data_IF_419605126013
#
_entry.id   IF_419605126013
#
_cell.length_a   1.000
_cell.length_b   1.000
_cell.length_c   1.000
_cell.angle_alpha   90.00
_cell.angle_beta   90.00
_cell.angle_gamma   90.00
#
_symmetry.space_group_name_H-M   'P 1'
#
loop_
_entity.id
_entity.type
_entity.pdbx_description
1 polymer ?
#
# COMPACT_ATOMS: atom_id res chain seq x y z
N UNK A 1 9.46 -10.47 8.15
CA UNK A 1 9.68 -10.66 7.09
C UNK A 1 10.25 -11.71 6.71
N UNK A 2 9.64 -12.87 5.47
CA UNK A 2 10.51 -13.74 5.30
C UNK A 2 10.84 -13.20 4.04
N UNK A 3 12.72 -12.35 3.66
CA UNK A 3 13.45 -12.23 2.84
C UNK A 3 12.87 -13.47 1.50
N UNK A 4 12.76 -12.78 0.30
CA UNK A 4 12.28 -13.64 -0.67
C UNK A 4 11.20 -14.33 -0.63
N UNK A 5 10.27 -13.63 -0.35
CA UNK A 5 8.91 -14.57 -0.42
C UNK A 5 7.75 -13.51 -0.59
N UNK A 6 6.94 -13.42 -1.39
CA UNK A 6 5.45 -12.75 -1.53
C UNK A 6 4.85 -13.07 -1.27
N UNK A 7 3.85 -12.23 -0.42
CA UNK A 7 2.44 -12.80 -0.17
C UNK A 7 1.38 -12.38 -1.27
N UNK A 8 0.55 -13.36 -1.29
CA UNK A 8 -0.47 -13.09 -2.53
C UNK A 8 -2.27 -13.18 -2.22
N UNK A 9 -3.25 -12.51 -2.18
CA UNK A 9 -4.26 -12.54 -2.07
C UNK A 9 -5.27 -13.28 -3.32
N UNK A 10 -5.97 -13.82 -2.95
CA UNK A 10 -6.90 -14.82 -4.41
C UNK A 10 -8.30 -14.67 -3.82
N UNK A 11 -9.21 -14.73 -4.26
CA UNK A 11 -10.50 -14.58 -4.18
C UNK A 11 -11.02 -13.61 -2.73
N UNK A 12 -10.60 -12.19 -2.69
CA UNK A 12 -11.12 -12.06 -1.78
C UNK A 12 -12.43 -11.53 -1.64
N UNK A 13 -13.60 -12.34 -0.44
CA UNK A 13 -15.44 -12.13 -0.40
C UNK A 13 -15.30 -12.20 1.49
N UNK A 14 -16.66 -11.88 1.49
CA UNK A 14 -16.75 -12.05 3.08
C UNK A 14 -16.94 -12.87 3.29
N UNK A 15 -16.84 -14.21 3.09
CA UNK A 15 -16.93 -15.36 3.57
C UNK A 15 -15.31 -16.27 3.90
N UNK A 16 -14.44 -15.98 2.52
CA UNK A 16 -13.23 -16.56 2.37
C UNK A 16 -12.04 -15.43 1.87
N UNK A 17 -11.31 -16.03 1.95
CA UNK A 17 -9.75 -14.99 1.29
C UNK A 17 -8.86 -16.41 1.02
N UNK A 18 -8.05 -16.53 0.04
CA UNK A 18 -6.84 -17.72 -0.30
C UNK A 18 -5.89 -16.47 0.12
N UNK A 19 -5.05 -16.79 1.42
CA UNK A 19 -3.43 -16.75 1.08
C UNK A 19 -2.25 -17.15 1.30
N UNK A 20 -1.37 -16.94 -0.20
CA UNK A 20 -0.31 -17.55 -0.69
C UNK A 20 1.13 -17.12 -0.86
N UNK A 21 1.72 -17.46 0.01
CA UNK A 21 3.74 -17.23 0.19
C UNK A 21 3.87 -17.92 -1.49
N UNK A 22 4.32 -17.40 -1.48
CA UNK A 22 5.34 -17.86 -3.01
C UNK A 22 6.68 -16.97 -2.64
N UNK A 23 7.94 -18.11 -3.41
CA UNK A 23 9.05 -17.59 -3.01
C UNK A 23 9.24 -16.67 -4.15
N UNK A 24 10.14 -16.17 -4.21
CA UNK A 24 10.88 -14.97 -5.27
C UNK A 24 12.13 -15.95 -5.50
N UNK A 25 12.27 -16.04 -7.11
CA UNK A 25 12.90 -16.66 -8.14
C UNK A 25 13.51 -17.63 -7.00
N UNK A 26 13.02 -18.86 -6.39
CA UNK A 26 14.08 -19.43 -5.72
C UNK A 26 14.34 -19.27 -4.76
N UNK A 27 14.19 -18.42 -4.20
CA UNK A 27 15.28 -17.94 -3.22
C UNK A 27 15.25 -18.20 -1.63
N UNK A 28 13.96 -19.12 -1.70
CA UNK A 28 13.11 -19.67 -0.16
C UNK A 28 12.78 -21.03 -0.44
N UNK A 29 12.90 -21.71 0.50
CA UNK A 29 12.72 -22.90 0.77
C UNK A 29 11.27 -22.93 1.98
N UNK A 30 10.19 -23.20 1.59
CA UNK A 30 8.83 -23.03 2.26
C UNK A 30 8.69 -24.19 2.75
N UNK A 31 9.05 -25.12 2.76
CA UNK A 31 8.80 -26.83 3.20
C UNK A 31 8.34 -26.80 4.70
N UNK A 32 7.82 -27.38 5.04
CA UNK A 32 7.76 -27.08 6.43
C UNK A 32 5.90 -26.74 7.04
N UNK A 33 5.82 -27.24 7.85
CA UNK A 33 3.95 -26.71 8.70
C UNK A 33 3.95 -25.35 8.70
N UNK A 34 3.16 -24.48 8.62
CA UNK A 34 3.20 -22.85 8.36
C UNK A 34 1.65 -22.50 9.26
N UNK A 35 1.55 -21.71 10.26
CA UNK A 35 0.24 -21.54 10.75
C UNK A 35 -0.17 -19.81 10.43
N UNK A 36 -1.32 -19.79 10.17
CA UNK A 36 -1.40 -18.10 10.29
C UNK A 36 -2.49 -17.84 11.18
N UNK A 37 -2.12 -17.24 12.70
CA UNK A 37 -2.81 -16.66 14.01
C UNK A 37 -3.47 -15.64 13.35
N UNK A 38 -4.79 -15.29 14.08
CA UNK A 38 -5.47 -14.09 14.06
C UNK A 38 -6.82 -13.68 13.71
N UNK A 39 -8.02 -12.78 13.62
CA UNK A 39 -6.67 -11.32 13.53
C UNK A 39 -6.52 -10.79 15.19
N UNK A 40 -5.82 -9.68 15.08
CA UNK A 40 -4.78 -8.61 16.33
C UNK A 40 -5.68 -7.26 15.74
N UNK A 41 -6.54 -6.80 16.68
CA UNK A 41 -6.65 -5.29 16.39
C UNK A 41 -6.01 -4.32 17.42
N UNK A 42 -5.57 -3.55 17.73
CA UNK A 42 -5.65 -1.97 18.96
C UNK A 42 -6.75 -1.32 18.93
N UNK A 43 -7.94 -1.38 18.02
CA UNK A 43 -9.58 -1.10 18.44
C UNK A 43 -10.33 -1.74 18.36
N UNK A 44 -10.26 -3.21 17.75
CA UNK A 44 -11.09 -3.97 18.40
C UNK A 44 -10.87 -5.48 18.74
N UNK A 45 -11.68 -6.28 19.32
CA UNK A 45 -11.31 -7.43 20.01
C UNK A 45 -12.70 -8.42 18.77
N UNK A 46 -12.02 -9.71 17.89
CA UNK A 46 -12.33 -10.81 17.69
C UNK A 46 -11.67 -11.93 18.03
N UNK A 47 -12.87 -13.08 17.78
CA UNK A 47 -11.92 -14.27 18.20
C UNK A 47 -11.03 -14.81 17.59
N UNK A 48 -10.07 -15.03 17.49
CA UNK A 48 -8.83 -15.33 16.87
C UNK A 48 -9.01 -17.04 16.31
N UNK A 49 -8.37 -17.43 14.97
CA UNK A 49 -8.38 -18.72 14.41
C UNK A 49 -6.96 -18.38 14.56
N UNK A 50 -6.70 -19.64 14.18
CA UNK A 50 -5.68 -20.46 13.63
C UNK A 50 -5.83 -21.22 12.06
N UNK A 51 -5.40 -21.00 11.04
CA UNK A 51 -5.58 -21.34 10.16
C UNK A 51 -4.23 -22.01 9.60
N UNK A 52 -4.05 -23.45 9.41
CA UNK A 52 -2.86 -24.31 8.86
C UNK A 52 -2.33 -23.87 7.27
N UNK A 53 -1.51 -23.87 7.00
CA UNK A 53 -1.11 -23.39 5.17
C UNK A 53 -0.77 -25.27 4.96
N UNK A 54 -1.22 -24.92 3.79
CA UNK A 54 -0.68 -26.22 2.30
C UNK A 54 -0.29 -26.16 1.86
N UNK A 55 0.96 -27.15 1.58
CA UNK A 55 1.96 -27.11 0.58
C UNK A 55 1.59 -27.00 -1.20
N UNK A 56 1.86 -26.26 -1.84
CA UNK A 56 1.52 -26.87 -3.32
C UNK A 56 2.32 -27.21 -4.34
N UNK A 57 1.27 -27.60 -5.11
CA UNK A 57 2.97 -28.53 -6.27
C UNK A 57 3.99 -27.40 -6.95
N UNK A 58 4.17 -25.90 -6.47
CA UNK A 58 4.93 -24.92 -6.96
C UNK A 58 5.41 -25.08 -5.77
N UNK A 59 6.44 -25.44 -5.01
CA UNK A 59 7.05 -24.62 -3.19
C UNK A 59 6.43 -23.74 -2.88
N UNK A 60 5.21 -23.07 -2.74
CA UNK A 60 4.10 -22.02 -2.28
C UNK A 60 3.32 -22.87 -1.13
N UNK A 61 3.27 -22.32 -0.03
CA UNK A 61 2.24 -22.42 1.22
C UNK A 61 0.36 -21.56 0.58
N UNK A 62 -0.36 -22.24 0.81
CA UNK A 62 -1.36 -21.69 0.64
C UNK A 62 -2.59 -21.78 2.08
N UNK A 63 -2.90 -21.28 2.63
CA UNK A 63 -4.10 -20.87 3.64
C UNK A 63 -5.79 -20.23 2.87
N UNK A 64 -6.13 -21.00 3.36
CA UNK A 64 -7.62 -20.76 3.24
C UNK A 64 -8.46 -20.30 4.57
N UNK A 65 -8.69 -18.75 4.44
CA UNK A 65 -8.95 -18.05 5.71
C UNK A 65 -10.19 -17.46 5.66
N UNK A 66 -10.80 -18.52 6.17
CA UNK A 66 -12.67 -18.27 6.61
C UNK A 66 -13.38 -16.48 7.34
N UNK A 67 -14.30 -16.59 6.96
CA UNK A 67 -14.39 -15.50 7.91
C UNK A 67 -13.72 -13.84 7.56
N UNK A 68 -12.67 -14.08 6.56
CA UNK A 68 -11.79 -12.89 6.79
C UNK A 68 -11.87 -11.58 7.49
N UNK A 69 -11.28 -11.03 7.99
CA UNK A 69 -11.00 -9.88 8.79
C UNK A 69 -10.26 -9.35 7.93
N UNK A 70 -10.76 -7.97 7.28
CA UNK A 70 -9.95 -7.63 6.35
C UNK A 70 -9.22 -5.95 7.15
N UNK A 71 -8.14 -5.86 6.72
CA UNK A 71 -7.52 -4.85 7.38
C UNK A 71 -8.36 -3.35 6.45
N UNK A 72 -8.23 -2.51 7.11
CA UNK A 72 -8.88 -1.16 6.68
C UNK A 72 -8.04 0.02 8.09
N UNK A 73 -8.20 1.00 7.60
CA UNK A 73 -7.55 2.09 8.14
C UNK A 73 -8.26 2.64 10.03
N UNK A 74 -9.78 1.89 9.46
CA UNK A 74 -10.43 2.08 11.00
C UNK A 74 -10.18 0.66 11.99
N UNK A 75 -10.37 -0.39 11.32
CA UNK A 75 -9.97 -1.72 11.71
C UNK A 75 -8.87 -2.35 11.28
N UNK A 76 -7.79 -1.89 11.42
CA UNK A 76 -5.91 -2.45 10.93
C UNK A 76 -6.06 -4.19 11.47
N UNK A 77 -6.79 -4.64 11.10
CA UNK A 77 -7.00 -6.28 11.38
C UNK A 77 -4.75 -7.18 11.20
N UNK A 78 -4.39 -7.05 11.94
CA UNK A 78 -3.19 -7.95 11.43
C UNK A 78 -3.22 -9.81 11.83
N UNK A 79 -2.43 -9.78 11.54
CA UNK A 79 -2.16 -11.92 11.74
C UNK A 79 -0.60 -11.89 11.63
N UNK A 80 -0.58 -13.38 11.72
CA UNK A 80 0.58 -13.68 12.64
C UNK A 80 1.50 -14.98 11.78
N UNK A 81 1.78 -15.28 10.74
CA UNK A 81 2.59 -16.08 10.17
C UNK A 81 3.51 -16.49 11.08
N UNK A 82 3.35 -18.03 11.60
CA UNK A 82 4.53 -18.69 12.00
C UNK A 82 4.70 -20.09 11.64
N UNK A 83 6.30 -20.63 11.28
CA UNK A 83 6.84 -22.15 11.00
C UNK A 83 6.70 -22.83 12.14
N UNK A 84 5.81 -23.63 12.38
CA UNK A 84 5.79 -24.60 13.75
C UNK A 84 6.67 -25.73 14.20
N UNK A 85 7.28 -26.16 12.89
CA UNK A 85 8.48 -27.20 12.95
C UNK A 85 9.97 -26.62 13.51
N UNK A 86 10.32 -25.40 13.43
CA UNK A 86 11.02 -24.59 13.75
C UNK A 86 11.72 -24.56 14.90
N UNK A 87 12.36 -25.19 15.10
CA UNK A 87 12.77 -25.46 16.93
C UNK A 87 12.86 -23.87 17.50
N UNK A 88 11.35 -23.50 18.03
CA UNK A 88 11.55 -22.23 19.64
C UNK A 88 11.16 -21.64 18.82
N UNK A 89 12.39 -20.90 18.35
CA UNK A 89 12.55 -19.51 17.94
C UNK A 89 11.93 -18.69 16.60
N UNK A 90 10.40 -19.77 16.13
CA UNK A 90 9.93 -19.58 14.77
C UNK A 90 9.79 -17.89 14.77
N UNK A 91 10.69 -17.48 14.13
CA UNK A 91 10.30 -16.00 13.77
C UNK A 91 8.68 -15.78 13.45
N UNK A 92 8.01 -15.01 14.16
CA UNK A 92 7.05 -14.25 13.49
C UNK A 92 6.83 -13.66 12.97
N UNK A 93 5.82 -13.57 11.91
CA UNK A 93 5.60 -12.11 11.22
C UNK A 93 4.78 -12.25 10.74
N UNK A 94 4.15 -10.77 11.04
CA UNK A 94 3.17 -10.45 11.10
C UNK A 94 2.27 -9.60 9.68
N UNK A 95 1.59 -10.16 9.06
CA UNK A 95 0.47 -9.53 7.87
C UNK A 95 -1.10 -9.00 7.98
N UNK A 96 -1.49 -8.20 7.12
CA UNK A 96 -2.75 -7.94 6.89
C UNK A 96 -3.37 -8.13 5.75
N UNK A 97 -4.83 -8.58 5.86
CA UNK A 97 -5.68 -9.01 4.52
C UNK A 97 -6.17 -8.14 3.94
N UNK A 98 -5.62 -7.29 2.71
CA UNK A 98 -6.00 -5.88 2.61
C UNK A 98 -7.01 -6.16 1.31
N UNK A 99 -8.03 -5.59 0.42
CA UNK A 99 -8.68 -5.51 -0.58
C UNK A 99 -8.88 -4.05 -0.94
N UNK A 100 -7.80 -3.22 -1.38
CA UNK A 100 -7.32 -2.39 -2.04
C UNK A 100 -7.18 -2.55 -3.09
N UNK A 101 -7.86 -1.89 -4.73
CA UNK A 101 -8.51 -2.23 -5.84
C UNK A 101 -8.06 -0.91 -6.60
N UNK A 102 -7.95 -1.06 -7.75
CA UNK A 102 -7.74 0.24 -8.90
C UNK A 102 -9.45 -0.63 -10.12
N UNK A 103 -10.03 0.55 -9.98
CA UNK A 103 -11.11 0.16 -10.71
C UNK A 103 -11.30 1.78 -11.64
N UNK A 104 -10.96 1.42 -12.91
CA UNK A 104 -10.71 3.28 -13.61
C UNK A 104 -9.87 4.18 -12.79
N UNK A 105 -10.66 4.87 -13.00
CA UNK A 105 -10.12 6.42 -11.83
C UNK A 105 -9.80 6.27 -10.12
N UNK A 106 -10.58 5.69 -9.99
CA UNK A 106 -10.56 4.95 -9.16
C UNK A 106 -9.80 4.22 -7.75
N UNK A 107 -9.78 4.57 -6.79
CA UNK A 107 -8.84 3.51 -5.43
C UNK A 107 -10.10 2.99 -5.27
N UNK A 108 -9.89 1.55 -4.54
CA UNK A 108 -11.34 0.61 -3.84
C UNK A 108 -11.24 -0.02 -3.19
N UNK A 109 -11.22 0.51 -1.57
CA UNK A 109 -11.26 -0.56 -0.52
C UNK A 109 -12.48 -1.06 -0.35
N UNK A 110 -12.47 -2.32 -0.34
CA UNK A 110 -13.33 -3.64 0.25
C UNK A 110 -14.48 -2.96 -0.82
N UNK A 111 -14.48 -2.91 -2.15
CA UNK A 111 -15.70 -2.53 -3.43
C UNK A 111 -15.98 -0.66 -3.25
N UNK A 112 -15.67 -0.04 -2.23
CA UNK A 112 -16.17 1.28 -1.92
C UNK A 112 -14.64 2.55 -2.34
N UNK A 113 -15.06 3.23 -3.18
CA UNK A 113 -15.09 4.17 -3.71
C UNK A 113 -13.57 5.05 -2.24
N UNK A 114 -12.46 5.26 -2.22
CA UNK A 114 -11.76 5.72 -1.30
C UNK A 114 -10.84 6.80 -2.05
N UNK A 115 -10.97 7.99 -0.97
CA UNK A 115 -9.84 9.03 -1.66
C UNK A 115 -8.81 8.96 -0.26
N UNK A 116 -7.61 9.20 -0.88
CA UNK A 116 -6.67 9.21 -0.01
C UNK A 116 -6.31 10.90 0.17
N UNK A 117 -6.31 11.10 1.73
CA UNK A 117 -6.21 12.30 1.62
C UNK A 117 -5.12 12.41 3.08
N UNK A 118 -3.91 13.32 2.58
CA UNK A 118 -2.63 13.06 3.99
C UNK A 118 -1.40 14.04 3.84
N UNK A 119 -0.45 13.82 4.05
CA UNK A 119 0.95 14.54 4.55
C UNK A 119 1.88 13.89 3.61
N UNK A 120 2.79 14.09 3.17
CA UNK A 120 4.35 13.80 2.88
C UNK A 120 5.13 14.28 3.87
N UNK A 121 5.79 13.28 4.47
CA UNK A 121 6.98 13.54 5.40
C UNK A 121 7.89 12.26 5.23
N UNK A 122 9.43 12.61 5.61
CA UNK A 122 10.23 11.88 5.81
C UNK A 122 10.25 10.56 6.00
N UNK A 123 10.05 10.56 7.67
CA UNK A 123 9.85 9.40 8.63
C UNK A 123 8.47 9.79 9.38
N UNK A 124 7.92 8.28 10.03
CA UNK A 124 7.06 8.40 11.27
C UNK A 124 7.30 7.66 12.14
N UNK A 125 7.20 7.97 13.08
CA UNK A 125 7.32 7.52 14.55
C UNK A 125 6.47 6.71 14.83
N UNK A 126 6.18 6.12 16.02
CA UNK A 126 4.66 5.09 16.48
C UNK A 126 3.42 6.79 16.77
N UNK A 127 3.89 7.32 17.58
CA UNK A 127 3.63 8.85 18.03
C UNK A 127 2.73 9.42 17.09
N UNK A 128 3.70 9.99 15.94
CA UNK A 128 3.07 10.41 14.68
C UNK A 128 2.31 9.54 13.61
N UNK A 129 2.62 8.22 13.72
CA UNK A 129 1.66 7.37 13.13
C UNK A 129 0.28 7.45 13.67
N UNK A 130 0.23 7.64 15.17
CA UNK A 130 -1.52 7.30 16.00
C UNK A 130 -2.19 9.06 15.63
N UNK A 131 -1.19 10.23 15.57
CA UNK A 131 -1.73 11.18 15.30
C UNK A 131 -2.32 11.75 14.05
N UNK A 132 -1.87 10.69 12.59
CA UNK A 132 -1.83 10.83 11.22
C UNK A 132 -3.39 9.99 11.68
N UNK A 133 -3.51 8.87 12.27
CA UNK A 133 -4.49 8.04 11.82
C UNK A 133 -5.80 8.41 12.52
N UNK A 134 -5.54 9.78 13.81
CA UNK A 134 -6.57 10.22 14.43
C UNK A 134 -7.41 11.52 13.52
N UNK A 135 -6.05 11.81 13.13
CA UNK A 135 -6.12 12.76 11.65
C UNK A 135 -7.24 12.49 10.02
N UNK A 136 -7.47 11.05 10.12
CA UNK A 136 -7.63 10.58 8.92
C UNK A 136 -6.69 10.60 7.90
N UNK A 137 -5.39 11.13 8.04
CA UNK A 137 -4.37 11.05 7.19
C UNK A 137 -3.92 9.68 6.66
N UNK A 138 -3.42 9.87 5.34
CA UNK A 138 -2.72 8.82 4.43
C UNK A 138 -1.18 9.52 4.64
N UNK A 139 -0.12 8.94 3.89
CA UNK A 139 0.96 9.37 4.32
C UNK A 139 1.81 9.19 2.87
N UNK A 140 2.52 9.95 2.26
CA UNK A 140 3.62 9.76 1.33
C UNK A 140 4.72 9.43 2.47
N UNK A 141 5.57 8.22 2.32
CA UNK A 141 6.69 7.91 2.77
C UNK A 141 7.97 8.39 2.06
N UNK A 142 8.98 9.30 2.23
CA UNK A 142 10.14 9.62 1.28
C UNK A 142 10.94 8.51 2.16
N UNK A 143 11.22 8.16 3.37
CA UNK A 143 12.39 7.31 3.81
C UNK A 143 12.09 6.18 3.98
N UNK A 144 12.35 4.78 3.78
CA UNK A 144 11.71 3.95 3.56
C UNK A 144 12.47 2.83 4.62
N UNK A 145 11.73 2.94 5.53
CA UNK A 145 12.11 2.53 7.00
C UNK A 145 11.06 1.40 7.36
N UNK A 146 11.03 0.30 7.74
CA UNK A 146 10.66 -0.83 8.09
C UNK A 146 9.36 -0.53 9.19
N UNK A 147 10.18 -0.16 10.25
CA UNK A 147 9.35 0.46 11.23
C UNK A 147 8.15 1.78 11.50
N UNK A 148 8.67 2.44 10.75
CA UNK A 148 7.60 3.73 10.16
C UNK A 148 6.04 2.67 9.10
N UNK A 149 6.21 1.62 8.80
CA UNK A 149 4.99 0.58 7.93
C UNK A 149 4.86 -0.10 8.59
N UNK A 150 5.92 -1.05 10.07
CA UNK A 150 5.25 -1.44 10.96
C UNK A 150 4.07 -1.15 12.16
N UNK A 151 4.22 0.45 12.35
CA UNK A 151 3.81 1.48 12.79
C UNK A 151 2.65 1.75 12.29
N UNK A 152 2.71 2.42 10.88
CA UNK A 152 1.21 2.60 10.28
C UNK A 152 0.39 1.08 10.11
N UNK A 153 0.88 -0.04 9.68
CA UNK A 153 0.01 -1.29 9.56
C UNK A 153 -1.05 -1.34 10.89
N UNK A 154 0.09 -0.96 12.29
CA UNK A 154 -0.56 -1.22 13.58
C UNK A 154 -1.94 -0.69 13.77
N UNK A 155 -1.59 0.74 13.45
CA UNK A 155 -2.20 2.04 13.95
C UNK A 155 -3.38 2.45 12.74
N UNK A 156 -3.40 1.87 11.50
CA UNK A 156 -4.35 1.85 10.21
C UNK A 156 -4.17 2.90 9.47
N UNK A 157 -2.94 3.28 9.06
CA UNK A 157 -2.23 4.18 8.68
C UNK A 157 -2.03 4.15 7.17
N UNK A 158 -3.00 4.62 6.08
CA UNK A 158 -2.14 3.95 4.46
C UNK A 158 -0.94 5.11 3.90
N UNK A 159 -0.01 4.38 3.40
CA UNK A 159 1.23 4.74 3.16
C UNK A 159 1.49 4.42 1.61
N UNK A 160 1.74 5.75 1.12
CA UNK A 160 2.68 5.85 -0.41
C UNK A 160 4.22 5.85 -0.68
N UNK A 161 4.72 4.66 -0.09
CA UNK A 161 6.51 4.74 -0.44
C UNK A 161 6.38 4.84 -1.29
N UNK A 162 7.70 6.30 -1.08
CA UNK A 162 8.34 7.27 -1.98
C UNK A 162 9.52 6.59 -2.57
N UNK A 163 9.65 5.54 -3.21
CA UNK A 163 11.14 4.46 -3.78
C UNK A 163 11.63 4.98 -4.77
N UNK A 164 11.47 6.71 -5.27
CA UNK A 164 12.26 7.10 -6.38
C UNK A 164 13.45 7.43 -6.32
N UNK A 165 14.12 7.39 -4.93
CA UNK A 165 15.62 7.56 -4.98
C UNK A 165 16.29 6.06 -4.42
N UNK A 166 15.49 4.76 -4.51
CA UNK A 166 16.15 3.66 -4.29
C UNK A 166 16.60 3.01 -5.28
N UNK A 167 18.02 2.50 -5.46
CA UNK A 167 18.52 1.74 -6.40
C UNK A 167 18.31 0.45 -6.64
N UNK A 168 18.67 -0.20 -7.47
CA UNK A 168 19.25 -1.68 -7.28
C UNK A 168 17.80 -2.18 -7.54
N UNK A 169 17.89 -3.80 -7.32
CA UNK A 169 16.19 -4.79 -7.42
C UNK A 169 14.87 -4.24 -6.68
N UNK A 170 14.16 -3.40 -7.20
CA UNK A 170 12.93 -3.06 -6.93
C UNK A 170 12.21 -4.17 -6.57
N UNK A 171 12.51 -5.34 -7.25
CA UNK A 171 11.69 -6.76 -6.87
C UNK A 171 11.43 -7.29 -5.80
N UNK A 172 12.60 -7.06 -4.72
CA UNK A 172 13.09 -6.95 -3.65
C UNK A 172 12.53 -5.99 -2.74
N UNK A 173 12.56 -4.59 -3.01
CA UNK A 173 11.84 -4.04 -2.57
C UNK A 173 10.02 -3.62 -2.30
N UNK A 174 9.44 -3.90 -3.53
CA UNK A 174 8.23 -4.29 -3.59
C UNK A 174 7.78 -5.11 -2.88
N UNK A 175 8.56 -6.37 -2.70
CA UNK A 175 8.00 -7.78 -2.13
C UNK A 175 8.14 -7.47 -0.79
N UNK A 176 9.36 -6.74 -0.40
CA UNK A 176 9.02 -6.26 1.19
C UNK A 176 7.70 -5.89 1.56
N UNK A 177 7.75 -4.64 0.86
CA UNK A 177 6.46 -3.99 1.41
C UNK A 177 5.13 -4.56 0.89
N UNK A 178 5.09 -5.50 -0.01
CA UNK A 178 3.93 -6.48 0.23
C UNK A 178 3.27 -7.11 1.44
N UNK A 179 4.46 -7.24 2.38
CA UNK A 179 4.14 -7.30 3.59
C UNK A 179 3.41 -6.77 4.14
N UNK A 180 3.50 -5.68 4.25
CA UNK A 180 2.90 -4.38 5.07
C UNK A 180 1.56 -3.92 4.49
N UNK A 181 0.52 -3.96 5.40
CA UNK A 181 -1.34 -3.86 4.94
C UNK A 181 -0.91 -2.65 4.36
N UNK A 182 -0.96 -1.11 5.22
CA UNK A 182 -0.09 -0.10 5.55
C UNK A 182 -0.05 0.25 4.39
N UNK A 183 1.03 -0.36 3.23
CA UNK A 183 1.45 -0.06 2.02
C UNK A 183 0.44 0.06 0.96
N UNK A 184 -0.11 0.98 0.77
CA UNK A 184 -1.24 1.37 -0.26
C UNK A 184 -0.32 1.21 -1.65
N UNK A 185 0.63 2.10 -1.96
CA UNK A 185 1.54 1.99 -3.32
C UNK A 185 2.81 2.27 -3.00
N UNK A 186 3.94 1.97 -4.02
CA UNK A 186 5.07 1.81 -4.07
C UNK A 186 5.36 3.16 -5.34
N UNK A 187 5.81 4.20 -4.86
CA UNK A 187 6.04 5.46 -5.84
C UNK A 187 7.48 4.76 -6.33
N UNK A 188 7.55 4.64 -7.70
CA UNK A 188 8.62 4.96 -8.79
C UNK A 188 8.84 6.01 -9.67
N UNK A 189 10.12 6.14 -10.64
CA UNK A 189 10.38 6.83 -11.38
C UNK A 189 9.82 6.17 -12.72
N UNK A 190 9.94 6.91 -13.93
CA UNK A 190 9.35 6.08 -15.32
C UNK A 190 10.45 5.26 -15.43
N UNK A 191 11.93 5.52 -15.37
CA UNK A 191 13.04 4.21 -15.88
C UNK A 191 13.00 2.52 -14.71
N UNK A 192 12.53 3.42 -13.81
CA UNK A 192 12.36 2.48 -12.53
C UNK A 192 10.80 1.03 -12.83
N UNK A 193 10.44 1.40 -14.00
CA UNK A 193 9.21 0.66 -14.00
C UNK A 193 9.80 -0.82 -14.71
N UNK A 194 10.70 -0.57 -15.85
CA UNK A 194 11.12 -1.28 -16.68
C UNK A 194 11.56 -2.59 -15.89
N UNK A 195 10.74 -3.59 -16.19
CA UNK A 195 10.73 -5.17 -15.59
C UNK A 195 9.74 -5.45 -14.40
N UNK A 196 8.77 -4.06 -13.84
CA UNK A 196 8.06 -4.24 -12.82
C UNK A 196 6.74 -4.19 -13.66
N UNK A 197 5.99 -5.39 -13.36
CA UNK A 197 4.71 -5.20 -14.46
C UNK A 197 3.58 -5.21 -13.37
N UNK A 198 3.21 -3.97 -13.93
CA UNK A 198 1.63 -3.44 -13.05
C UNK A 198 1.14 -4.43 -13.39
N UNK A 199 0.77 -5.17 -14.51
CA UNK A 199 -0.70 -5.99 -14.87
C UNK A 199 0.11 -7.38 -14.54
N UNK A 200 -0.44 -7.66 -13.73
CA UNK A 200 -0.40 -9.44 -13.47
C UNK A 200 0.27 -9.72 -12.37
N UNK A 201 1.08 -8.83 -11.41
CA UNK A 201 1.11 -8.91 -10.23
C UNK A 201 -0.29 -9.08 -9.20
N UNK A 202 0.06 -10.26 -8.62
CA UNK A 202 -1.11 -10.79 -8.08
C UNK A 202 -0.60 -10.45 -6.45
N UNK A 203 0.05 -9.09 -6.41
CA UNK A 203 0.62 -8.52 -4.89
C UNK A 203 -0.54 -7.30 -4.72
N UNK A 204 -0.31 -7.70 -3.13
CA UNK A 204 -1.12 -6.60 -2.56
C UNK A 204 -1.08 -4.93 -2.65
N UNK A 205 0.41 -4.81 -2.98
CA UNK A 205 0.78 -3.17 -3.12
C UNK A 205 0.60 -2.73 -4.55
N UNK A 206 -0.31 -1.84 -4.82
CA UNK A 206 -0.05 -1.19 -6.00
C UNK A 206 1.64 -0.39 -6.55
N UNK A 207 1.31 -0.32 -7.72
CA UNK A 207 2.70 0.48 -8.35
C UNK A 207 2.46 1.51 -8.79
N UNK A 208 2.62 3.15 -7.91
CA UNK A 208 2.58 4.01 -8.39
C UNK A 208 3.69 4.26 -9.53
N UNK A 209 3.10 5.49 -10.78
CA UNK A 209 4.37 6.01 -11.21
C UNK A 209 4.29 7.83 -11.05
N UNK A 210 5.77 8.06 -10.32
CA UNK A 210 5.67 9.69 -10.53
C UNK A 210 5.91 10.73 -11.78
N UNK A 211 5.28 11.80 -11.37
CA UNK A 211 5.23 12.69 -12.94
C UNK A 211 5.42 13.83 -12.38
N UNK A 212 6.59 14.82 -12.68
CA UNK A 212 6.92 15.90 -12.43
C UNK A 212 5.90 16.87 -13.28
N UNK A 213 5.48 17.85 -13.32
CA UNK A 213 4.63 18.67 -13.95
C UNK A 213 4.54 18.63 -15.23
N UNK A 214 5.78 18.27 -15.61
CA UNK A 214 6.22 18.50 -17.17
C UNK A 214 4.57 17.10 -18.25
N UNK A 215 4.63 18.23 -19.36
CA UNK A 215 3.81 18.08 -20.46
C UNK A 215 3.85 16.31 -20.83
N UNK A 216 3.22 15.56 -20.38
CA UNK A 216 2.84 14.11 -20.52
C UNK A 216 2.30 14.04 -21.80
N UNK A 217 2.90 13.85 -23.18
CA UNK A 217 1.89 13.85 -24.34
C UNK A 217 1.64 12.74 -24.59
N UNK A 218 1.91 11.82 -23.98
CA UNK A 218 1.09 10.07 -24.32
C UNK A 218 0.62 9.38 -22.47
N UNK A 219 -0.80 9.94 -22.87
CA UNK A 219 -1.53 9.38 -21.36
C UNK A 219 -2.22 7.80 -21.81
N UNK A 220 -1.66 7.16 -23.10
CA UNK A 220 -1.80 5.50 -22.95
C UNK A 220 -0.81 5.25 -22.51
N UNK A 221 0.67 5.55 -22.32
CA UNK A 221 1.91 5.30 -21.37
C UNK A 221 1.52 4.94 -20.13
N UNK A 222 1.24 6.07 -19.12
CA UNK A 222 0.53 6.17 -18.11
C UNK A 222 -0.38 4.73 -17.82
N UNK A 223 -1.67 4.90 -18.36
CA UNK A 223 -2.43 3.54 -18.51
C UNK A 223 -1.93 2.23 -18.18
N UNK A 224 -0.66 2.10 -19.35
CA UNK A 224 0.07 0.84 -19.88
C UNK A 224 0.77 0.92 -18.09
N UNK A 225 1.60 1.51 -17.56
CA UNK A 225 2.70 1.30 -16.74
C UNK A 225 2.93 1.48 -15.68
N UNK A 226 1.70 1.90 -14.71
CA UNK A 226 1.45 2.09 -13.98
C UNK A 226 -0.56 1.43 -13.42
N UNK A 227 -0.64 1.32 -11.62
CA UNK A 227 -1.69 1.11 -11.41
C UNK A 227 -2.38 2.52 -10.83
N UNK A 228 -1.44 3.35 -10.34
CA UNK A 228 -1.86 4.81 -9.80
C UNK A 228 -0.81 5.88 -10.44
N UNK A 229 -1.32 7.04 -11.04
CA UNK A 229 -0.31 8.10 -11.58
C UNK A 229 -0.03 9.07 -10.75
N UNK A 230 0.68 9.21 -10.16
CA UNK A 230 1.07 10.98 -8.89
C UNK A 230 1.82 11.84 -9.25
N UNK A 231 1.01 13.06 -9.80
CA UNK A 231 1.37 14.29 -10.38
C UNK A 231 1.76 14.93 -9.10
N UNK A 232 3.18 15.78 -9.15
CA UNK A 232 3.41 16.46 -8.07
C UNK A 232 3.15 17.40 -9.01
N UNK A 233 2.44 18.71 -7.80
CA UNK A 233 1.71 20.07 -8.37
C UNK A 233 3.24 20.89 -7.50
N UNK A 234 3.00 22.27 -8.36
CA UNK A 234 3.79 23.64 -7.35
C UNK A 234 2.37 24.24 -7.23
N UNK A 235 2.85 25.10 -6.14
CA UNK A 235 2.05 25.97 -5.46
C UNK A 235 1.34 27.03 -6.58
N UNK A 236 0.19 27.04 -6.85
CA UNK A 236 -0.32 27.59 -8.28
C UNK A 236 -0.40 27.69 -9.57
N UNK A 237 0.96 26.39 -9.80
CA UNK A 237 0.68 25.68 -11.04
C UNK A 237 -0.87 25.20 -11.25
N UNK A 238 -1.35 25.06 -12.73
CA UNK A 238 -1.94 24.66 -12.98
C UNK A 238 -2.13 23.55 -13.03
N UNK A 239 -2.83 22.47 -12.86
CA UNK A 239 -2.71 20.75 -12.91
C UNK A 239 -2.50 20.54 -14.41
N UNK A 240 -2.04 19.49 -14.87
CA UNK A 240 -1.79 18.67 -16.45
C UNK A 240 -3.14 18.48 -16.57
N UNK A 241 -3.79 19.22 -17.47
CA UNK A 241 -5.14 17.84 -18.37
C UNK A 241 -4.40 16.60 -18.50
N UNK A 242 -3.59 15.76 -18.53
CA UNK A 242 -3.84 14.35 -18.39
C UNK A 242 -4.30 13.65 -17.24
N UNK A 243 -4.27 13.87 -16.34
CA UNK A 243 -4.80 13.83 -15.19
C UNK A 243 -5.97 13.47 -15.01
N UNK A 244 -6.84 14.38 -15.62
CA UNK A 244 -8.81 14.13 -16.14
C UNK A 244 -8.59 12.95 -17.00
N UNK A 245 -7.59 12.33 -18.57
CA UNK A 245 -7.99 11.30 -19.40
C UNK A 245 -6.97 10.25 -18.70
N UNK A 246 -6.09 10.23 -18.29
CA UNK A 246 -5.68 8.92 -18.25
C UNK A 246 -6.06 7.55 -17.90
N UNK A 247 -7.20 7.74 -17.51
CA UNK A 247 -7.84 6.49 -17.13
C UNK A 247 -7.70 5.68 -15.78
N UNK A 248 -6.60 6.32 -15.01
CA UNK A 248 -6.50 5.76 -13.80
C UNK A 248 -6.43 6.45 -12.75
N UNK A 249 -6.49 6.00 -11.46
CA UNK A 249 -6.34 6.61 -10.21
C UNK A 249 -4.79 7.23 -10.36
N UNK A 250 -5.42 9.01 -10.03
CA UNK A 250 -4.43 10.26 -10.00
C UNK A 250 -4.39 10.47 -8.54
N UNK A 251 -3.20 10.66 -7.90
CA UNK A 251 -2.57 11.31 -7.01
C UNK A 251 -2.07 12.68 -6.82
N UNK A 252 -2.70 14.30 -6.42
CA UNK A 252 -1.79 15.65 -6.64
C UNK A 252 -1.05 15.08 -5.18
N UNK A 253 -0.01 15.58 -5.24
CA UNK A 253 0.96 15.86 -4.29
C UNK A 253 1.46 17.27 -4.28
N UNK A 254 1.08 18.20 -3.91
CA UNK A 254 0.93 19.74 -4.23
C UNK A 254 2.37 19.76 -2.83
N UNK A 255 3.10 20.47 -3.55
CA UNK A 255 4.52 21.38 -3.33
C UNK A 255 4.08 22.69 -2.52
N UNK A 256 5.04 23.36 -1.33
CA UNK A 256 5.21 24.18 -1.35
C UNK A 256 5.14 24.78 0.32
N UNK A 257 3.61 24.89 0.96
CA UNK A 257 4.06 25.01 2.19
C UNK A 257 3.70 23.83 2.64
N UNK A 258 4.49 23.81 3.62
CA UNK A 258 5.16 22.96 5.05
C UNK A 258 3.82 23.17 6.04
N UNK A 259 3.39 22.28 6.55
CA UNK A 259 2.33 22.41 7.53
C UNK A 259 2.58 21.69 8.95
N UNK A 260 2.12 22.24 10.01
CA UNK A 260 3.16 21.80 11.54
C UNK A 260 2.82 20.65 11.62
N UNK A 261 1.48 20.32 11.91
CA UNK A 261 0.60 19.06 11.91
C UNK A 261 -0.42 17.87 11.06
N UNK A 262 -1.06 16.80 11.20
CA UNK A 262 -1.34 16.22 10.48
C UNK A 262 -2.64 16.76 10.47
N UNK A 263 -3.56 17.59 11.61
CA UNK A 263 -4.58 18.48 11.07
C UNK A 263 -4.51 19.43 10.16
N UNK A 264 -3.54 19.77 10.33
CA UNK A 264 -3.41 21.28 9.71
C UNK A 264 -3.25 20.65 7.86
N UNK A 265 -2.48 19.56 7.59
CA UNK A 265 -1.88 19.15 6.70
C UNK A 265 -3.56 18.43 6.07
N UNK A 266 -4.31 17.92 6.65
CA UNK A 266 -5.92 17.45 5.98
C UNK A 266 -6.64 18.69 5.46
N UNK A 267 -6.72 19.60 6.80
CA UNK A 267 -7.23 21.26 5.92
C UNK A 267 -6.83 21.44 4.46
N UNK A 268 -5.16 21.24 4.74
CA UNK A 268 -4.28 21.68 3.56
C UNK A 268 -4.60 20.86 2.19
N UNK A 269 -5.42 20.04 2.43
CA UNK A 269 -5.49 18.48 1.39
C UNK A 269 -7.37 18.63 0.88
N UNK A 270 -8.09 19.30 1.94
CA UNK A 270 -9.25 19.98 1.42
C UNK A 270 -9.47 20.77 1.01
N UNK A 271 -8.58 22.06 1.44
CA UNK A 271 -8.67 23.02 0.31
C UNK A 271 -7.83 22.50 -1.12
N UNK A 272 -6.74 21.88 -1.66
CA UNK A 272 -6.53 21.67 -3.06
C UNK A 272 -7.54 20.61 -3.08
N UNK A 273 -8.34 19.48 -2.81
CA UNK A 273 -9.04 18.74 -3.33
C UNK A 273 -10.33 20.30 -3.89
N UNK A 274 -10.69 21.23 -3.27
CA UNK A 274 -11.85 22.38 -3.00
C UNK A 274 -11.08 23.31 -4.61
N UNK A 275 -9.82 23.18 -4.65
CA UNK A 275 -9.30 23.47 -6.01
C UNK A 275 -8.96 23.38 -7.30
N UNK A 276 -8.91 21.64 -6.70
CA UNK A 276 -9.01 21.09 -8.01
C UNK A 276 -10.46 20.73 -8.68
N UNK A 277 -11.25 20.30 -7.58
CA UNK A 277 -12.92 19.68 -7.93
C UNK A 277 -13.39 20.14 -9.44
N UNK A 278 -13.52 21.65 -9.58
CA UNK A 278 -13.90 22.14 -10.90
C UNK A 278 -13.22 21.62 -12.28
N UNK A 279 -12.04 20.72 -12.48
CA UNK A 279 -11.74 20.15 -13.51
C UNK A 279 -11.46 19.04 -12.86
N UNK A 280 -11.37 18.18 -11.92
CA UNK A 280 -10.50 16.88 -11.57
C UNK A 280 -11.39 16.11 -10.58
N UNK A 281 -11.35 14.68 -10.78
CA UNK A 281 -12.14 14.01 -9.85
C UNK A 281 -10.70 13.18 -9.58
N UNK A 282 -9.89 13.79 -8.12
CA UNK A 282 -8.67 12.99 -8.26
C UNK A 282 -9.33 11.82 -6.80
N UNK A 283 -8.16 10.77 -6.96
CA UNK A 283 -8.06 9.68 -6.00
C UNK A 283 -7.03 9.56 -5.05
N UNK A 284 -6.48 10.81 -4.94
CA UNK A 284 -5.87 11.11 -3.71
C UNK A 284 -5.32 12.77 -3.51
N UNK A 285 -5.25 13.51 -2.55
CA UNK A 285 -4.93 14.69 -2.41
C UNK A 285 -3.50 15.00 -1.11
N UNK A 286 -2.31 15.20 -1.55
CA UNK A 286 -1.23 15.05 -0.53
C UNK A 286 -0.69 16.73 -0.82
N UNK A 287 -0.14 17.15 0.64
CA UNK A 287 0.78 18.47 0.96
C UNK A 287 1.99 17.98 1.65
N UNK A 288 3.48 19.00 1.58
CA UNK A 288 3.95 18.67 2.94
C UNK A 288 3.72 18.71 3.76
N UNK A 289 4.57 18.17 4.79
CA UNK A 289 4.85 18.20 6.32
C UNK A 289 6.23 17.79 6.77
#
# INVERSE_FOLDING_TARGET
>A
MIEGVSIRLREPTESSVRVTLAPIRDAVDLEGTWELYGPRCEYARTLASTFRGSATERGAVEFLVTEPCYWSPELPFLYELRRVDAASDGRVHTLGLRNLSVHGPNLRLGGKRVVLRGAATLTLSDQETQEAHSAEAAIVLRSVDDASLVAASRWGVFTLVDATAIAGELAHVIARFSWRPAAAAVLLRGDQLEGVSARGMECPLLVARRFDSSNVTDTDAIAADCNVAVAIVERGERPPRWMASCGRPVVAVRRGATYADFVEARAGCDRLQADLAPEFDLAGYFVAR
#
